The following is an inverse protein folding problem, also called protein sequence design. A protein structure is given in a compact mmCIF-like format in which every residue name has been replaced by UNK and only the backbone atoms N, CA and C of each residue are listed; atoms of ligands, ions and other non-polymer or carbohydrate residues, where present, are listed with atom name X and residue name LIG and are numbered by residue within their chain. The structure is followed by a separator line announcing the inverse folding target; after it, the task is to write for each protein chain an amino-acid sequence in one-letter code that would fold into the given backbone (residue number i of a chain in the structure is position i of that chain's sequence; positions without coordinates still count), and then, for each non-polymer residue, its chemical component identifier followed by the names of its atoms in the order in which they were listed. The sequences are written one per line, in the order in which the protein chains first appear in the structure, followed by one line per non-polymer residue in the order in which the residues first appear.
data_IF_220688716146
#
_entry.id   IF_220688716146
#
_cell.length_a   1.000
_cell.length_b   1.000
_cell.length_c   1.000
_cell.angle_alpha   90.00
_cell.angle_beta   90.00
_cell.angle_gamma   90.00
#
_symmetry.space_group_name_H-M   'P 1'
#
loop_
_entity.id
_entity.type
_entity.pdbx_description
1 polymer ?
#
# COMPACT_ATOMS: atom_id res chain seq x y z
N UNK A 1 0.51 -16.25 20.65
CA UNK A 1 1.32 -16.00 20.37
C UNK A 1 2.37 -17.06 20.70
N UNK A 2 2.44 -17.80 21.84
CA UNK A 2 3.50 -18.66 21.66
C UNK A 2 3.57 -19.90 20.43
N UNK A 3 1.86 -20.52 20.32
CA UNK A 3 1.77 -21.54 19.22
C UNK A 3 2.39 -20.82 17.43
N UNK A 4 1.74 -19.67 17.06
CA UNK A 4 2.07 -18.77 16.09
C UNK A 4 4.05 -19.15 16.12
N UNK A 5 4.64 -18.62 16.64
CA UNK A 5 6.29 -18.45 16.85
C UNK A 5 6.51 -19.72 16.55
N UNK A 6 6.43 -20.76 17.38
CA UNK A 6 6.85 -22.21 17.37
C UNK A 6 6.53 -22.28 15.72
N UNK A 7 5.33 -22.45 15.24
CA UNK A 7 4.96 -23.05 13.75
C UNK A 7 5.62 -21.90 12.64
N UNK A 8 6.15 -20.45 12.92
CA UNK A 8 6.96 -20.14 12.31
C UNK A 8 8.13 -20.64 12.19
N UNK A 9 8.87 -20.43 13.41
CA UNK A 9 9.97 -21.26 13.59
C UNK A 9 10.51 -22.78 13.02
N UNK A 10 9.34 -23.58 13.26
CA UNK A 10 9.49 -25.00 12.19
C UNK A 10 9.41 -24.98 11.34
N UNK A 11 9.08 -23.86 10.18
CA UNK A 11 9.31 -23.64 9.13
C UNK A 11 10.16 -22.55 8.77
N UNK A 12 10.52 -21.41 9.47
CA UNK A 12 11.59 -20.38 9.16
C UNK A 12 12.43 -20.69 10.13
N UNK A 13 13.39 -21.97 10.59
CA UNK A 13 14.04 -21.97 11.72
C UNK A 13 15.53 -20.31 12.02
N UNK A 14 15.41 -19.88 10.90
CA UNK A 14 16.95 -18.84 10.24
C UNK A 14 15.73 -17.26 10.47
N UNK A 15 15.03 -17.47 10.50
CA UNK A 15 14.03 -16.22 10.39
C UNK A 15 14.85 -15.14 8.89
N UNK A 16 14.72 -15.81 8.01
CA UNK A 16 15.27 -15.41 6.92
C UNK A 16 14.18 -15.06 6.15
N UNK A 17 12.76 -15.81 6.12
CA UNK A 17 11.78 -15.69 4.93
C UNK A 17 10.24 -14.98 5.83
N UNK A 18 10.30 -15.14 7.21
CA UNK A 18 9.02 -14.12 7.70
C UNK A 18 9.20 -13.44 8.81
N UNK A 19 8.71 -12.49 8.54
CA UNK A 19 8.60 -11.28 9.66
C UNK A 19 7.37 -11.89 10.51
N UNK A 20 6.91 -11.53 12.08
CA UNK A 20 6.13 -11.83 12.60
C UNK A 20 5.73 -10.25 13.32
N UNK A 21 5.06 -9.55 13.34
CA UNK A 21 3.91 -7.96 13.70
C UNK A 21 3.14 -8.30 14.79
N UNK A 22 3.07 -8.20 16.05
CA UNK A 22 1.67 -8.17 16.59
C UNK A 22 1.31 -6.91 16.84
N UNK A 23 0.40 -6.21 16.14
CA UNK A 23 -0.19 -5.19 16.24
C UNK A 23 -1.49 -4.74 17.24
N UNK A 24 -1.22 -5.28 18.19
CA UNK A 24 -1.94 -5.35 19.23
C UNK A 24 -3.36 -5.73 19.36
N UNK A 25 -3.96 -5.76 18.06
CA UNK A 25 -5.14 -6.44 17.83
C UNK A 25 -5.34 -7.51 16.94
N UNK A 26 -4.46 -7.60 15.91
CA UNK A 26 -3.94 -8.43 14.90
C UNK A 26 -2.69 -9.37 14.92
N UNK A 27 -2.23 -10.19 14.48
CA UNK A 27 -0.97 -10.44 13.54
C UNK A 27 -0.59 -10.97 12.75
N UNK A 28 0.44 -10.69 12.42
CA UNK A 28 0.87 -10.34 10.23
C UNK A 28 2.05 -11.27 10.27
N UNK A 29 1.94 -11.79 9.73
CA UNK A 29 3.14 -13.07 8.90
C UNK A 29 3.16 -12.75 7.63
N UNK A 30 4.68 -11.48 7.25
CA UNK A 30 4.95 -11.07 6.08
C UNK A 30 6.25 -11.93 6.02
N UNK A 31 6.15 -11.43 4.39
CA UNK A 31 7.47 -12.42 4.00
C UNK A 31 8.64 -10.89 3.82
N UNK A 32 9.75 -11.77 4.08
CA UNK A 32 11.02 -10.79 3.89
C UNK A 32 11.61 -11.01 2.05
N UNK A 33 11.95 -9.44 2.16
CA UNK A 33 12.42 -9.55 0.39
C UNK A 33 14.05 -9.02 0.77
N UNK A 34 14.14 -10.13 -0.02
CA UNK A 34 16.09 -9.61 -0.56
C UNK A 34 16.04 -8.45 -1.15
N UNK A 35 17.08 -7.41 -0.95
CA UNK A 35 16.73 -6.36 -1.85
C UNK A 35 18.28 -6.18 -2.26
N UNK A 36 18.11 -5.82 -3.75
CA UNK A 36 19.61 -6.22 -4.30
C UNK A 36 20.81 -5.09 -4.12
N UNK A 37 20.23 -4.53 -3.39
CA UNK A 37 21.24 -3.35 -2.68
C UNK A 37 22.82 -4.61 -2.49
N UNK A 38 24.08 -4.43 -2.69
CA UNK A 38 25.43 -4.85 -1.65
C UNK A 38 25.42 -4.67 -0.61
N UNK A 39 24.30 -4.15 0.04
CA UNK A 39 24.62 -4.31 1.62
C UNK A 39 23.74 -5.21 2.12
N UNK A 40 23.00 -6.01 1.79
CA UNK A 40 22.27 -7.41 2.35
C UNK A 40 21.56 -7.11 3.24
N UNK A 41 20.26 -6.15 3.39
CA UNK A 41 19.49 -5.38 4.35
C UNK A 41 18.41 -6.34 3.62
N UNK A 42 17.73 -7.46 4.37
CA UNK A 42 16.23 -7.70 4.23
C UNK A 42 15.46 -7.11 4.34
N UNK A 43 14.15 -6.66 3.74
CA UNK A 43 13.20 -5.75 3.66
C UNK A 43 11.98 -6.45 4.56
N UNK A 44 10.68 -5.28 4.90
CA UNK A 44 9.45 -6.26 4.77
C UNK A 44 9.04 -5.98 3.26
N UNK A 45 8.34 -6.96 3.40
CA UNK A 45 7.08 -6.80 1.68
C UNK A 45 6.31 -5.93 2.12
N UNK A 46 5.64 -4.54 1.34
CA UNK A 46 5.19 -3.87 1.58
C UNK A 46 4.18 -3.80 0.15
N UNK A 47 2.74 -2.88 0.34
CA UNK A 47 2.33 -2.69 -0.54
C UNK A 47 2.93 -1.87 -1.78
N UNK A 48 3.67 -1.88 -1.98
CA UNK A 48 4.54 -1.06 -3.20
C UNK A 48 4.87 -1.92 -4.26
N UNK A 49 5.79 -3.18 -3.29
CA UNK A 49 5.93 -4.13 -3.66
C UNK A 49 5.05 -4.97 -4.87
N UNK A 50 4.01 -5.27 -4.01
CA UNK A 50 2.72 -5.92 -4.63
C UNK A 50 2.55 -4.70 -5.91
N UNK A 51 2.12 -3.65 -6.33
CA UNK A 51 1.99 -3.17 -7.18
C UNK A 51 2.84 -2.98 -8.10
N UNK A 52 3.70 -2.80 -7.88
CA UNK A 52 5.50 -2.93 -8.55
C UNK A 52 5.19 -4.08 -9.46
N UNK A 53 5.43 -5.44 -8.71
CA UNK A 53 5.28 -6.68 -9.33
C UNK A 53 4.09 -6.76 -10.33
N UNK A 54 2.68 -6.80 -10.02
CA UNK A 54 1.40 -6.58 -11.18
C UNK A 54 1.70 -5.68 -12.34
N UNK A 55 1.83 -4.39 -12.33
CA UNK A 55 2.36 -3.55 -13.37
C UNK A 55 3.93 -4.44 -14.57
N UNK A 56 4.50 -5.15 -13.39
CA UNK A 56 5.80 -5.85 -14.64
C UNK A 56 4.91 -6.45 -15.09
N UNK A 57 4.36 -7.75 -14.17
CA UNK A 57 3.25 -9.35 -15.33
C UNK A 57 2.28 -8.86 -15.60
N UNK A 58 1.37 -7.78 -15.14
CA UNK A 58 0.36 -7.41 -16.17
C UNK A 58 0.46 -6.39 -16.85
N UNK A 59 1.60 -5.56 -16.63
CA UNK A 59 1.70 -4.54 -18.10
C UNK A 59 0.40 -3.58 -17.97
N UNK A 60 0.34 -3.33 -16.61
CA UNK A 60 -1.02 -1.88 -16.23
C UNK A 60 -0.50 -1.13 -16.73
N UNK A 61 0.77 -0.52 -16.68
CA UNK A 61 1.16 0.91 -17.28
C UNK A 61 1.06 2.20 -16.81
N UNK A 62 1.26 1.34 -15.59
CA UNK A 62 1.29 2.55 -14.37
C UNK A 62 2.29 4.00 -14.90
N UNK A 63 3.34 4.09 -15.34
CA UNK A 63 4.24 4.95 -16.00
C UNK A 63 2.71 6.08 -16.99
N UNK A 64 1.86 5.50 -17.46
CA UNK A 64 0.91 5.74 -18.54
C UNK A 64 -0.07 6.55 -17.82
N UNK A 65 -0.61 6.40 -16.36
CA UNK A 65 -1.53 6.95 -15.93
C UNK A 65 -2.55 7.70 -16.69
N UNK A 66 -3.84 8.07 -16.09
CA UNK A 66 -3.83 8.46 -14.81
C UNK A 66 -3.76 7.34 -13.82
N UNK A 67 -3.08 7.72 -12.59
CA UNK A 67 -3.53 6.32 -11.34
C UNK A 67 -4.65 6.83 -10.42
N UNK A 68 -5.42 5.97 -9.90
CA UNK A 68 -6.05 6.57 -8.65
C UNK A 68 -5.70 5.59 -7.82
N UNK A 69 -5.49 5.74 -6.27
CA UNK A 69 -4.21 4.92 -5.32
C UNK A 69 -6.02 5.41 -4.33
N UNK A 70 -6.48 3.97 -4.02
CA UNK A 70 -7.26 4.42 -2.53
C UNK A 70 -6.65 3.79 -1.65
N UNK A 71 -7.00 3.96 -0.37
CA UNK A 71 -6.19 3.74 0.72
C UNK A 71 -6.62 3.84 2.21
N UNK A 72 -6.30 3.45 3.30
CA UNK A 72 -7.14 4.06 4.67
C UNK A 72 -6.04 3.50 5.82
N UNK A 73 -5.25 2.94 5.73
CA UNK A 73 -4.10 2.98 6.57
C UNK A 73 -3.05 3.56 5.96
N UNK A 74 -1.37 3.52 6.92
CA UNK A 74 -0.19 3.83 6.76
C UNK A 74 0.20 2.84 5.83
N UNK A 75 0.13 1.83 5.85
CA UNK A 75 -0.11 0.53 4.86
C UNK A 75 0.25 0.86 3.52
N UNK A 76 -0.75 1.63 3.22
CA UNK A 76 -1.09 2.47 1.38
C UNK A 76 -0.53 2.95 1.18
N UNK A 77 0.44 4.16 2.35
CA UNK A 77 1.01 5.24 1.54
C UNK A 77 2.21 4.66 0.93
N UNK A 78 3.32 3.70 1.02
CA UNK A 78 3.70 2.92 -0.11
C UNK A 78 3.65 2.92 -1.90
N UNK A 79 2.02 2.46 -1.38
CA UNK A 79 1.79 2.64 -3.17
C UNK A 79 1.57 3.73 -3.66
N UNK A 80 1.02 4.98 -2.98
CA UNK A 80 1.02 6.41 -3.65
C UNK A 80 2.71 6.80 -3.52
N UNK A 81 3.93 6.84 -3.52
CA UNK A 81 4.99 6.76 -3.25
C UNK A 81 5.15 5.71 -4.42
N UNK A 82 5.46 4.73 -4.68
CA UNK A 82 5.62 3.84 -5.91
C UNK A 82 5.08 4.71 -7.08
N UNK A 83 3.82 4.92 -7.29
CA UNK A 83 2.87 5.20 -8.40
C UNK A 83 3.43 6.47 -8.65
N UNK A 84 3.81 7.68 -7.99
CA UNK A 84 4.86 8.69 -7.74
C UNK A 84 6.11 8.18 -8.41
N UNK A 85 6.56 7.54 -7.97
CA UNK A 85 8.37 7.11 -8.65
C UNK A 85 7.67 7.10 -10.07
N UNK A 86 6.71 6.78 -10.89
CA UNK A 86 6.48 6.29 -12.25
C UNK A 86 5.41 7.55 -13.23
N UNK A 87 4.98 8.03 -12.80
CA UNK A 87 4.02 9.37 -13.04
C UNK A 87 3.14 10.05 -12.20
N UNK A 88 3.74 11.49 -12.58
CA UNK A 88 3.06 12.48 -11.99
C UNK A 88 1.40 12.71 -11.73
N UNK A 89 0.72 11.97 -12.39
CA UNK A 89 -0.56 12.30 -12.97
C UNK A 89 -1.01 10.89 -11.85
N UNK A 90 -1.26 11.09 -10.75
CA UNK A 90 -1.16 10.14 -9.72
C UNK A 90 -2.09 10.86 -8.95
N UNK A 91 -3.29 10.03 -8.50
CA UNK A 91 -4.18 10.66 -7.45
C UNK A 91 -4.46 9.89 -6.31
N UNK A 92 -4.27 10.56 -5.09
CA UNK A 92 -4.78 9.70 -3.75
C UNK A 92 -5.76 9.74 -3.24
N UNK A 93 -6.48 8.77 -2.90
CA UNK A 93 -7.84 8.65 -1.99
C UNK A 93 -7.96 8.08 -1.06
N UNK A 94 -7.83 8.64 0.21
CA UNK A 94 -7.74 8.06 1.86
C UNK A 94 -8.80 8.31 2.52
N UNK A 95 -9.22 7.38 2.80
CA UNK A 95 -10.34 6.98 3.89
C UNK A 95 -10.16 6.92 5.21
N UNK A 96 -9.62 8.50 5.95
CA UNK A 96 -9.08 8.18 7.38
C UNK A 96 -9.68 9.48 8.05
N UNK A 97 -9.61 9.33 9.99
CA UNK A 97 -9.94 10.01 10.53
C UNK A 97 -8.55 10.55 11.19
N UNK A 98 -7.54 9.42 11.20
CA UNK A 98 -6.25 10.16 11.62
C UNK A 98 -5.47 11.23 11.23
N UNK A 99 -4.94 12.51 12.23
CA UNK A 99 -4.60 13.73 11.07
C UNK A 99 -3.54 13.20 10.45
N UNK A 100 -2.53 12.52 11.23
CA UNK A 100 -0.94 12.18 10.35
C UNK A 100 -1.02 11.82 9.71
N UNK A 101 -1.78 10.71 9.77
CA UNK A 101 -1.80 10.04 7.79
C UNK A 101 -2.56 10.85 6.94
N UNK A 102 -3.21 11.57 7.09
CA UNK A 102 -3.66 13.06 6.35
C UNK A 102 -2.64 13.74 5.65
N UNK A 103 -2.42 14.29 6.88
CA UNK A 103 -1.06 15.15 6.49
C UNK A 103 -0.22 14.47 6.03
N UNK A 104 0.31 13.03 6.11
CA UNK A 104 1.89 12.22 5.04
C UNK A 104 0.99 12.31 4.28
N UNK A 105 -0.08 12.02 3.17
CA UNK A 105 -0.24 11.90 2.55
C UNK A 105 -0.61 13.08 1.57
N UNK A 106 -1.41 13.79 1.57
CA UNK A 106 -1.03 15.23 1.90
C UNK A 106 0.25 16.01 1.16
N UNK A 107 1.10 16.03 1.86
CA UNK A 107 2.38 15.63 2.08
C UNK A 107 3.04 15.45 0.34
N UNK A 108 2.78 13.99 0.99
CA UNK A 108 3.41 13.20 -0.27
C UNK A 108 2.72 13.54 -2.10
N UNK A 109 1.41 13.35 -1.85
CA UNK A 109 0.78 13.90 -3.22
C UNK A 109 0.19 15.23 -3.27
N UNK A 110 0.36 15.96 -4.27
CA UNK A 110 -0.72 17.04 -4.18
C UNK A 110 -1.60 16.74 -4.66
N UNK A 111 -2.07 15.65 -5.26
CA UNK A 111 -3.42 15.34 -6.10
C UNK A 111 -4.48 14.61 -5.12
N UNK A 112 -4.45 14.87 -3.65
CA UNK A 112 -5.13 13.95 -2.70
C UNK A 112 -6.81 14.31 -2.66
N UNK A 113 -7.33 13.39 -2.44
CA UNK A 113 -9.24 13.22 -2.12
C UNK A 113 -8.91 12.63 -0.38
N UNK A 114 -9.46 13.11 0.90
CA UNK A 114 -9.11 12.83 2.08
C UNK A 114 -11.18 13.29 2.89
N UNK A 115 -11.44 11.81 3.19
CA UNK A 115 -12.89 11.39 3.44
C UNK A 115 -12.38 11.35 4.97
N UNK A 116 -13.45 11.16 6.13
CA UNK A 116 -13.51 9.84 7.36
C UNK A 116 -14.48 8.67 6.28
N UNK A 117 -15.13 8.45 5.59
CA UNK A 117 -16.26 7.61 5.34
C UNK A 117 -16.03 7.00 4.23
N UNK A 118 -16.33 5.89 3.37
CA UNK A 118 -16.11 5.05 2.49
C UNK A 118 -17.46 5.41 1.52
N UNK A 119 -18.59 5.64 2.18
CA UNK A 119 -19.52 6.12 1.27
C UNK A 119 -19.63 7.21 0.55
N UNK A 120 -18.70 7.83 1.19
CA UNK A 120 -18.28 9.56 0.48
C UNK A 120 -17.55 9.37 -0.92
N UNK A 121 -16.40 8.60 -0.75
CA UNK A 121 -15.63 8.13 -1.57
C UNK A 121 -16.68 7.28 -2.80
N UNK A 122 -17.47 6.32 -2.71
CA UNK A 122 -18.05 5.83 -3.40
C UNK A 122 -18.90 6.67 -3.90
N UNK A 123 -19.61 7.84 -3.68
CA UNK A 123 -20.73 8.15 -3.73
C UNK A 123 -20.08 9.07 -5.10
N UNK A 124 -18.87 9.89 -4.57
CA UNK A 124 -18.07 10.51 -5.28
C UNK A 124 -17.65 9.97 -6.99
N UNK A 125 -17.36 8.58 -6.70
CA UNK A 125 -16.87 7.66 -7.83
C UNK A 125 -17.96 7.60 -8.46
N UNK A 126 -19.03 6.76 -8.03
CA UNK A 126 -20.36 6.82 -8.94
C UNK A 126 -21.20 8.23 -9.37
N UNK A 127 -21.24 9.29 -8.88
CA UNK A 127 -21.16 10.87 -9.66
C UNK A 127 -20.48 10.77 -10.72
N UNK A 128 -19.26 10.93 -10.92
CA UNK A 128 -18.26 10.96 -11.79
C UNK A 128 -18.16 9.53 -13.22
N UNK A 129 -18.53 8.73 -12.84
CA UNK A 129 -18.94 7.33 -13.86
C UNK A 129 -20.01 7.73 -14.53
N UNK A 130 -21.50 8.50 -13.82
CA UNK A 130 -22.62 8.22 -14.06
C UNK A 130 -22.57 9.96 -15.35
N UNK A 131 -21.88 11.05 -14.94
CA UNK A 131 -21.39 12.10 -15.85
C UNK A 131 -20.80 11.77 -16.99
N UNK A 132 -19.63 10.68 -17.10
CA UNK A 132 -19.06 10.13 -18.40
C UNK A 132 -19.99 9.21 -18.83
N UNK A 133 -20.77 8.53 -18.44
CA UNK A 133 -21.84 8.20 -19.25
C UNK A 133 -22.85 8.22 -19.83
N UNK A 134 -22.78 9.56 -20.59
CA UNK A 134 -23.30 10.74 -21.00
C UNK A 134 -22.41 11.46 -21.97
#
# INVERSE_FOLDING_TARGET
MQRIRETVDAVDPAGEYFRIEDTGLDVEIMLTVATDNEEGGAKDFDKADGVMFLDRELGLGLAAGPNLICGDTSSDVPMVAASLGRTDRTWAAFVTTKKELRKRVADLCPNTFLTDRPDVLVTVLNELAMKRSK
#
